data_IF_900803802096
#
_entry.id   IF_900803802096
#
_cell.length_a   1.000
_cell.length_b   1.000
_cell.length_c   1.000
_cell.angle_alpha   90.00
_cell.angle_beta   90.00
_cell.angle_gamma   90.00
#
_symmetry.space_group_name_H-M   'P 1'
#
loop_
_entity.id
_entity.type
_entity.pdbx_description
1 polymer ?
#
# COMPACT_ATOMS: atom_id res chain seq x y z
N UNK A 1 8.41 5.18 1.19
CA UNK A 1 8.21 3.78 -0.01
C UNK A 1 9.03 4.69 -1.67
N UNK A 2 9.28 3.48 -2.16
CA UNK A 2 10.03 3.95 -3.82
C UNK A 2 9.61 2.87 -4.62
N UNK A 3 8.66 3.17 -5.46
CA UNK A 3 8.69 2.37 -6.68
C UNK A 3 9.78 3.05 -8.04
N UNK A 4 9.96 2.01 -8.64
CA UNK A 4 11.06 2.67 -10.08
C UNK A 4 10.54 1.36 -11.00
N UNK A 5 10.66 1.53 -12.17
CA UNK A 5 10.57 0.79 -13.89
C UNK A 5 11.91 0.14 -13.60
N UNK A 6 11.93 -1.60 -13.66
CA UNK A 6 13.47 -1.97 -14.07
C UNK A 6 13.10 -3.09 -15.31
N UNK A 7 14.15 -2.90 -15.59
CA UNK A 7 14.69 -4.15 -17.05
C UNK A 7 14.46 -3.15 -18.27
N UNK A 8 13.75 -3.88 -19.41
CA UNK A 8 13.81 -3.37 -20.42
C UNK A 8 12.59 -1.99 -20.37
N UNK A 9 11.32 -2.59 -19.61
CA UNK A 9 10.23 -1.42 -18.79
C UNK A 9 11.12 -0.14 -18.98
N UNK A 10 12.32 -0.20 -18.36
CA UNK A 10 12.50 1.49 -17.96
C UNK A 10 13.18 2.11 -18.67
N UNK A 11 13.33 1.50 -19.91
CA UNK A 11 13.85 2.27 -21.75
C UNK A 11 12.69 2.52 -22.09
N UNK A 12 12.15 2.02 -22.10
CA UNK A 12 10.57 2.32 -22.59
C UNK A 12 10.00 3.71 -22.05
N UNK A 13 9.55 3.28 -20.39
CA UNK A 13 8.47 4.17 -19.88
C UNK A 13 9.34 4.04 -18.44
N UNK A 14 9.98 4.96 -18.16
CA UNK A 14 10.34 5.30 -17.31
C UNK A 14 9.54 5.84 -15.49
N UNK A 15 9.99 4.92 -14.66
CA UNK A 15 9.17 5.60 -13.64
C UNK A 15 9.90 5.78 -12.42
N UNK A 16 9.33 6.47 -11.41
CA UNK A 16 10.07 6.78 -10.30
C UNK A 16 8.76 7.80 -9.54
N UNK A 17 8.18 7.30 -8.84
CA UNK A 17 7.20 7.17 -7.96
C UNK A 17 7.52 7.18 -6.46
N UNK A 18 7.27 7.89 -5.73
CA UNK A 18 7.46 7.93 -4.40
C UNK A 18 6.24 7.90 -3.44
N UNK A 19 6.35 7.70 -2.40
CA UNK A 19 5.48 7.38 -1.18
C UNK A 19 5.91 7.59 -0.02
N UNK A 20 4.70 8.63 0.44
CA UNK A 20 5.64 9.66 2.21
C UNK A 20 4.22 9.14 3.01
N UNK A 21 4.51 9.00 3.87
CA UNK A 21 3.66 9.18 5.15
C UNK A 21 3.84 9.45 6.82
N UNK A 22 3.38 10.50 7.18
CA UNK A 22 3.73 11.29 8.69
C UNK A 22 2.47 10.65 9.65
N UNK A 23 3.30 10.01 10.50
CA UNK A 23 2.02 9.86 11.97
C UNK A 23 2.37 10.51 13.03
N UNK A 24 1.34 10.32 14.11
CA UNK A 24 1.63 10.79 15.19
C UNK A 24 2.51 10.03 16.05
N UNK A 25 2.36 10.07 17.38
CA UNK A 25 3.25 9.04 17.99
C UNK A 25 1.96 8.13 18.66
N UNK A 26 0.76 8.49 18.66
CA UNK A 26 -0.32 7.54 18.87
C UNK A 26 0.03 7.13 16.88
N UNK A 27 -0.04 6.00 16.74
CA UNK A 27 -0.18 5.08 15.23
C UNK A 27 -1.28 6.06 14.71
N UNK A 28 -1.65 7.63 13.83
CA UNK A 28 -2.84 8.22 13.53
C UNK A 28 -2.19 8.54 12.24
N UNK A 29 -2.46 8.39 10.79
CA UNK A 29 -1.63 9.05 9.51
C UNK A 29 -2.50 10.28 9.92
N UNK A 30 -1.20 11.37 9.83
CA UNK A 30 -1.18 13.09 9.59
C UNK A 30 -1.40 13.31 8.50
N UNK A 31 -0.52 13.07 7.36
CA UNK A 31 0.22 13.33 6.11
C UNK A 31 0.15 11.99 5.77
N UNK A 32 0.05 11.95 4.49
CA UNK A 32 0.86 11.43 3.10
C UNK A 32 0.55 11.99 1.79
N UNK A 33 1.78 12.07 1.07
CA UNK A 33 2.06 12.35 -0.19
C UNK A 33 2.45 11.37 -1.06
N UNK A 34 1.61 11.31 -2.00
CA UNK A 34 2.44 10.25 -3.02
C UNK A 34 2.59 11.03 -4.70
N UNK A 35 4.03 11.23 -5.45
CA UNK A 35 4.65 12.03 -6.30
C UNK A 35 4.66 10.97 -7.11
N UNK A 36 4.01 10.80 -8.33
CA UNK A 36 4.15 10.38 -9.94
C UNK A 36 5.22 10.77 -10.60
N UNK A 37 5.84 10.02 -11.20
CA UNK A 37 6.92 10.13 -11.86
C UNK A 37 7.43 9.77 -12.85
N UNK A 38 6.31 9.80 -14.07
CA UNK A 38 6.97 8.85 -15.52
C UNK A 38 6.60 9.69 -16.64
N UNK A 39 7.65 9.21 -17.33
CA UNK A 39 8.27 10.27 -18.72
C UNK A 39 8.32 11.75 -18.10
N UNK A 40 7.65 12.35 -19.14
CA UNK A 40 7.07 13.38 -18.78
C UNK A 40 6.29 13.78 -17.69
N UNK A 41 4.86 13.10 -17.34
CA UNK A 41 4.56 13.23 -16.35
C UNK A 41 4.44 13.21 -15.34
N UNK A 42 3.81 14.30 -14.24
CA UNK A 42 4.32 14.43 -12.70
C UNK A 42 3.33 15.06 -12.30
N UNK A 43 2.99 14.41 -10.87
CA UNK A 43 1.54 14.63 -9.98
C UNK A 43 2.03 14.18 -8.68
N UNK A 44 1.11 15.38 -8.00
CA UNK A 44 1.57 15.64 -6.45
C UNK A 44 -0.33 15.27 -6.25
N UNK A 45 -0.06 14.05 -5.23
CA UNK A 45 -1.41 13.68 -4.28
C UNK A 45 -0.82 13.54 -3.31
N UNK A 46 -1.25 15.16 -2.31
CA UNK A 46 -1.57 15.16 -0.83
C UNK A 46 -2.61 14.94 -0.34
N UNK A 47 -2.74 14.28 0.89
CA UNK A 47 -3.91 14.10 1.85
C UNK A 47 -3.11 14.53 3.14
N UNK A 48 -3.99 14.94 3.84
CA UNK A 48 -3.89 15.79 5.01
C UNK A 48 -4.83 15.50 6.17
N UNK A 49 -5.11 14.57 7.53
CA UNK A 49 -5.73 13.86 8.28
C UNK A 49 -5.88 14.78 9.79
N UNK A 50 -6.89 15.00 9.76
CA UNK A 50 -7.73 15.95 11.27
C UNK A 50 -8.80 15.27 11.94
N UNK A 51 -8.26 14.44 12.94
CA UNK A 51 -8.76 13.81 14.32
C UNK A 51 -9.78 14.41 14.58
N UNK A 52 -11.22 14.65 14.92
CA UNK A 52 -11.90 15.44 15.64
C UNK A 52 -12.40 14.69 16.72
N UNK A 53 -12.70 15.09 17.70
CA UNK A 53 -13.22 14.33 18.96
C UNK A 53 -14.45 13.74 18.99
N UNK A 54 -15.15 14.01 18.10
CA UNK A 54 -16.07 13.07 17.68
C UNK A 54 -16.04 11.73 17.16
N UNK A 55 -14.71 11.17 16.81
CA UNK A 55 -13.77 10.32 15.97
C UNK A 55 -14.47 10.30 14.21
N UNK A 56 -14.73 11.87 14.06
CA UNK A 56 -14.98 12.26 12.58
C UNK A 56 -13.33 12.33 11.72
N UNK A 57 -13.03 12.39 11.02
CA UNK A 57 -11.60 12.48 10.18
C UNK A 57 -11.86 13.50 9.60
N UNK A 58 -11.68 14.59 9.72
CA UNK A 58 -11.78 15.23 7.88
C UNK A 58 -10.20 15.28 6.72
N UNK A 59 -10.25 15.48 5.70
CA UNK A 59 -9.14 14.77 4.87
C UNK A 59 -8.87 16.00 3.68
N UNK A 60 -8.16 16.69 3.98
CA UNK A 60 -7.64 17.78 3.07
C UNK A 60 -7.40 17.16 1.29
N UNK A 61 -7.69 17.01 0.68
CA UNK A 61 -6.44 16.08 -0.56
C UNK A 61 -6.88 17.11 -1.52
N UNK A 62 -5.58 17.00 -2.24
CA UNK A 62 -4.94 18.18 -2.72
C UNK A 62 -4.00 17.51 -4.06
N UNK A 63 -4.38 17.31 -4.97
CA UNK A 63 -3.68 17.09 -6.34
C UNK A 63 -3.07 18.32 -7.28
N UNK A 64 -1.75 18.84 -7.91
CA UNK A 64 -1.21 19.22 -8.73
C UNK A 64 -0.22 18.77 -9.42
N UNK A 65 -0.24 19.28 -10.05
CA UNK A 65 1.13 19.19 -11.16
C UNK A 65 1.93 20.44 -11.11
N UNK A 66 2.58 20.43 -11.88
CA UNK A 66 3.80 21.61 -11.91
C UNK A 66 2.88 22.88 -12.46
N UNK A 67 1.83 22.93 -13.09
CA UNK A 67 1.47 24.00 -13.85
C UNK A 67 -0.31 24.34 -12.89
N UNK A 68 -0.93 23.27 -12.37
CA UNK A 68 -2.05 23.72 -12.11
C UNK A 68 -2.61 22.66 -10.92
N UNK A 69 -3.64 23.09 -10.08
CA UNK A 69 -4.08 22.56 -9.18
C UNK A 69 -5.49 21.50 -9.41
N UNK A 70 -5.95 20.30 -9.65
CA UNK A 70 -6.56 19.54 -10.38
C UNK A 70 -7.46 19.03 -9.49
N UNK A 71 -7.01 18.59 -8.28
CA UNK A 71 -8.26 18.49 -6.83
C UNK A 71 -7.62 19.56 -5.83
N UNK A 72 -8.80 20.11 -4.79
CA UNK A 72 -8.75 20.58 -3.46
C UNK A 72 -9.91 20.24 -3.00
N UNK A 73 -9.89 19.83 -2.06
CA UNK A 73 -11.47 19.49 -1.13
C UNK A 73 -11.31 18.92 -0.19
N UNK A 74 -12.46 18.69 0.62
CA UNK A 74 -12.40 18.52 2.08
C UNK A 74 -13.41 16.68 1.79
N UNK A 75 -12.56 16.26 2.54
CA UNK A 75 -13.55 14.72 2.69
C UNK A 75 -14.01 14.32 3.74
N UNK A 76 -14.82 13.79 4.34
CA UNK A 76 -15.18 13.39 5.93
C UNK A 76 -15.61 11.65 5.79
N UNK A 77 -14.72 11.66 6.82
CA UNK A 77 -14.83 9.56 7.01
C UNK A 77 -15.14 9.32 8.82
N UNK A 78 -15.42 8.12 8.46
CA UNK A 78 -15.18 7.93 10.37
C UNK A 78 -14.75 6.04 10.30
N UNK A 79 -13.80 6.07 11.27
CA UNK A 79 -13.00 4.88 11.38
C UNK A 79 -11.85 4.81 10.94
N UNK A 80 -11.58 3.72 10.18
CA UNK A 80 -10.35 3.51 9.42
C UNK A 80 -9.95 3.87 8.51
N UNK A 81 -9.04 4.81 7.85
CA UNK A 81 -9.39 5.47 6.34
C UNK A 81 -7.86 6.10 7.02
N UNK A 82 -6.91 5.70 5.34
CA UNK A 82 -5.59 5.86 4.98
C UNK A 82 -5.69 5.81 3.60
N UNK A 83 -4.18 6.23 3.00
CA UNK A 83 -3.65 6.48 1.82
C UNK A 83 -3.69 4.62 1.50
N UNK A 84 -3.15 5.16 0.19
CA UNK A 84 -2.15 3.69 0.06
C UNK A 84 -1.38 3.20 0.71
N UNK A 85 0.47 3.76 0.84
CA UNK A 85 0.87 3.04 1.88
C UNK A 85 0.37 2.83 3.20
N UNK A 86 -0.59 3.88 3.86
CA UNK A 86 -0.74 3.97 5.19
C UNK A 86 -2.13 2.92 5.50
N UNK A 87 -2.57 2.35 4.94
CA UNK A 87 -3.17 1.05 4.27
C UNK A 87 -2.25 0.07 4.56
N UNK A 88 -0.70 -0.02 4.28
CA UNK A 88 -0.14 -0.86 3.90
C UNK A 88 0.55 -0.83 5.47
N UNK A 89 0.81 0.12 6.35
CA UNK A 89 0.88 0.05 7.94
C UNK A 89 0.07 -0.19 8.54
N UNK A 90 -1.11 0.17 8.26
CA UNK A 90 -2.07 -0.77 8.97
C UNK A 90 -2.19 -2.30 8.81
N UNK A 91 -1.62 -3.02 7.54
CA UNK A 91 -1.84 -4.39 7.48
C UNK A 91 -0.69 -4.64 8.62
N UNK A 92 0.36 -3.85 8.29
CA UNK A 92 1.53 -4.56 9.49
C UNK A 92 1.17 -4.47 10.87
N UNK A 93 0.36 -3.68 11.31
CA UNK A 93 -0.08 -3.81 12.72
C UNK A 93 -1.00 -4.47 13.05
N UNK A 94 -1.18 -5.07 12.16
CA UNK A 94 -2.27 -6.50 12.86
C UNK A 94 -1.47 -7.55 13.83
N UNK A 95 -2.71 -7.84 14.63
CA UNK A 95 -2.33 -8.79 15.24
C UNK A 95 -2.02 -10.41 15.02
N UNK A 96 -0.75 -10.57 14.36
CA UNK A 96 -0.55 -11.64 13.46
C UNK A 96 -0.48 -13.15 13.98
N UNK A 97 -0.92 -12.99 15.31
CA UNK A 97 -0.78 -14.49 16.47
C UNK A 97 -1.53 -14.76 15.95
N UNK A 98 -3.33 -14.05 16.11
CA UNK A 98 -4.80 -14.84 16.32
C UNK A 98 -4.81 -15.15 14.98
N UNK A 99 -4.31 -14.57 13.91
CA UNK A 99 -5.07 -14.06 12.09
C UNK A 99 -5.45 -15.67 11.62
N UNK A 100 -6.58 -15.94 11.50
CA UNK A 100 -7.21 -17.12 10.99
C UNK A 100 -7.32 -16.95 9.86
N UNK A 101 -7.85 -18.11 8.90
CA UNK A 101 -7.63 -17.77 7.51
C UNK A 101 -9.07 -17.62 7.24
N UNK A 102 -9.03 -16.67 6.16
CA UNK A 102 -10.51 -15.80 6.16
C UNK A 102 -10.71 -14.67 6.81
N UNK A 103 -9.63 -14.50 7.52
CA UNK A 103 -10.02 -13.35 8.22
C UNK A 103 -10.37 -12.18 7.80
N UNK A 104 -11.16 -10.90 7.75
CA UNK A 104 -11.00 -9.51 7.13
C UNK A 104 -10.95 -8.52 8.03
N UNK A 105 -10.68 -7.55 7.40
CA UNK A 105 -9.92 -6.17 8.06
C UNK A 105 -10.49 -4.96 7.51
N UNK A 106 -11.40 -4.82 7.47
CA UNK A 106 -12.38 -3.50 6.94
C UNK A 106 -11.70 -2.04 7.02
N UNK A 107 -11.28 -1.01 6.43
CA UNK A 107 -10.69 0.14 6.21
C UNK A 107 -11.05 0.72 4.99
N UNK A 108 -10.88 2.36 5.00
CA UNK A 108 -11.54 3.03 3.71
C UNK A 108 -9.84 3.51 3.27
N UNK A 109 -9.98 3.88 1.92
CA UNK A 109 -9.05 4.59 1.63
C UNK A 109 -9.15 5.89 0.74
N UNK A 110 -8.62 7.12 0.98
CA UNK A 110 -8.36 8.21 0.17
C UNK A 110 -8.20 8.44 -0.85
N UNK A 111 -9.03 8.67 -2.06
CA UNK A 111 -8.31 8.56 -3.16
C UNK A 111 -9.08 9.76 -3.86
N UNK A 112 -8.01 11.16 -4.22
CA UNK A 112 -8.73 11.99 -5.20
C UNK A 112 -9.86 13.14 -4.41
N UNK A 113 -11.11 12.89 -5.01
CA UNK A 113 -12.78 13.05 -4.47
C UNK A 113 -13.12 12.26 -3.32
N UNK A 114 -12.77 11.16 -3.32
CA UNK A 114 -13.03 9.70 -2.97
C UNK A 114 -12.94 9.27 -1.72
N UNK A 115 -13.85 8.41 -0.79
CA UNK A 115 -13.48 7.66 -0.28
C UNK A 115 -14.01 6.19 -0.79
N UNK A 116 -12.92 5.09 -0.51
CA UNK A 116 -13.39 3.98 -1.45
C UNK A 116 -13.20 2.63 -0.17
N UNK A 117 -14.68 2.14 -0.08
CA UNK A 117 -14.45 0.98 0.85
C UNK A 117 -13.67 -0.30 0.63
N UNK A 118 -12.96 -0.84 1.75
CA UNK A 118 -11.74 -1.65 1.21
C UNK A 118 -11.77 -2.48 2.00
N UNK A 119 -11.18 -4.04 2.29
CA UNK A 119 -10.91 -4.86 3.26
C UNK A 119 -9.33 -5.65 2.63
N UNK A 120 -8.56 -5.83 3.52
CA UNK A 120 -7.46 -7.22 3.80
C UNK A 120 -8.65 -8.28 3.81
N UNK A 121 -8.18 -9.43 3.31
CA UNK A 121 -8.68 -10.94 3.43
C UNK A 121 -7.48 -11.55 3.37
N UNK A 122 -7.43 -12.00 4.81
CA UNK A 122 -5.92 -12.99 4.77
C UNK A 122 -5.99 -14.94 4.25
N UNK A 123 -5.40 -15.22 3.00
CA UNK A 123 -5.73 -16.18 2.71
C UNK A 123 -4.43 -17.36 2.88
N UNK A 124 -3.57 -17.19 3.95
CA UNK A 124 -2.64 -18.31 4.95
C UNK A 124 -0.94 -17.62 4.13
N UNK A 125 -0.26 -18.46 4.46
CA UNK A 125 1.01 -18.82 4.41
C UNK A 125 1.77 -19.00 3.08
N UNK A 126 2.18 -18.27 2.55
CA UNK A 126 2.58 -18.68 1.33
C UNK A 126 4.32 -18.65 1.06
N UNK A 127 5.22 -18.89 0.10
CA UNK A 127 6.85 -18.81 -0.18
C UNK A 127 6.37 -17.77 -1.55
N UNK A 128 6.96 -17.05 -1.47
CA UNK A 128 7.68 -15.95 -2.64
C UNK A 128 8.89 -16.09 -3.00
N UNK A 129 8.78 -16.59 -3.95
CA UNK A 129 10.13 -16.51 -5.17
C UNK A 129 10.14 -15.56 -6.17
N UNK A 130 11.31 -14.88 -6.02
CA UNK A 130 11.85 -13.60 -7.01
C UNK A 130 13.43 -13.67 -6.86
N UNK A 131 13.95 -14.16 -8.02
CA UNK A 131 15.16 -14.17 -8.50
C UNK A 131 16.21 -15.47 -7.56
N UNK A 132 16.85 -14.84 -7.02
CA UNK A 132 17.66 -16.05 -6.02
C UNK A 132 16.90 -15.94 -4.73
N UNK A 133 16.10 -14.98 -4.09
CA UNK A 133 15.75 -14.78 -3.13
C UNK A 133 13.99 -15.63 -2.88
N UNK A 134 14.19 -16.20 -1.63
CA UNK A 134 12.82 -16.97 -1.10
C UNK A 134 12.12 -16.69 0.15
N UNK A 135 11.34 -15.57 0.29
CA UNK A 135 10.20 -15.62 1.57
C UNK A 135 9.41 -16.75 2.33
N UNK A 136 9.27 -16.88 3.14
CA UNK A 136 8.32 -17.04 4.52
C UNK A 136 6.97 -15.97 4.29
N UNK A 137 5.71 -15.82 3.44
CA UNK A 137 5.14 -14.55 3.50
C UNK A 137 3.91 -15.47 4.30
N UNK A 138 2.91 -14.06 4.85
CA UNK A 138 1.44 -14.28 4.61
C UNK A 138 0.35 -13.38 3.88
N UNK A 139 -0.55 -14.07 2.70
CA UNK A 139 -0.61 -13.57 1.49
C UNK A 139 -2.22 -13.02 1.74
N UNK A 140 -2.73 -12.17 1.63
CA UNK A 140 -4.18 -11.18 1.40
C UNK A 140 -4.22 -10.83 0.05
N UNK A 141 -5.47 -10.78 0.25
CA UNK A 141 -6.47 -10.03 -0.70
C UNK A 141 -6.57 -8.66 -0.41
N UNK A 142 -7.02 -7.93 -1.26
CA UNK A 142 -7.43 -6.64 -1.07
C UNK A 142 -8.69 -6.36 -2.28
N UNK A 143 -9.62 -6.58 -1.52
CA UNK A 143 -10.66 -6.12 -2.34
C UNK A 143 -11.42 -5.07 -1.84
N UNK A 144 -11.93 -4.47 -2.85
CA UNK A 144 -12.43 -2.54 -2.87
C UNK A 144 -14.03 -2.68 -3.07
N UNK A 145 -14.42 -2.28 -3.02
CA UNK A 145 -15.99 -2.22 -2.78
C UNK A 145 -16.78 -0.67 -2.98
N UNK A 146 -16.56 -0.18 -4.26
CA UNK A 146 -17.28 0.89 -4.68
C UNK A 146 -18.07 0.65 -6.00
N UNK A 147 -19.21 1.56 -5.47
CA UNK A 147 -20.31 1.24 -6.39
C UNK A 147 -20.28 2.05 -7.79
N UNK A 148 -19.03 2.92 -8.00
CA UNK A 148 -18.74 3.22 -8.93
C UNK A 148 -17.71 2.06 -9.66
N UNK A 149 -16.83 1.59 -9.16
CA UNK A 149 -16.00 0.65 -9.65
C UNK A 149 -16.55 -1.02 -9.56
N UNK A 150 -17.77 -0.91 -9.74
CA UNK A 150 -18.15 -2.27 -9.64
C UNK A 150 -17.59 -3.43 -9.03
N UNK A 151 -17.97 -3.50 -7.57
CA UNK A 151 -17.01 -4.08 -6.63
C UNK A 151 -16.00 -5.24 -7.03
N UNK A 152 -14.47 -4.84 -6.96
CA UNK A 152 -13.76 -5.41 -7.75
C UNK A 152 -12.69 -6.50 -6.66
N UNK A 153 -13.61 -7.75 -6.49
CA UNK A 153 -13.17 -8.82 -5.66
C UNK A 153 -11.30 -9.04 -5.99
N UNK A 154 -10.90 -9.10 -5.31
CA UNK A 154 -8.88 -9.02 -5.56
C UNK A 154 -8.54 -8.51 -6.40
N UNK A 155 -8.61 -7.10 -5.99
CA UNK A 155 -8.32 -5.82 -6.95
C UNK A 155 -6.81 -5.50 -6.56
N UNK A 156 -6.15 -6.10 -6.10
CA UNK A 156 -4.96 -6.62 -5.82
C UNK A 156 -4.74 -8.08 -4.81
N UNK A 157 -3.26 -8.36 -4.32
CA UNK A 157 -2.34 -9.17 -3.19
C UNK A 157 -1.56 -8.21 -3.06
N UNK A 158 -1.47 -8.64 -1.79
CA UNK A 158 -0.20 -8.64 -1.18
C UNK A 158 0.81 -9.67 -0.14
N UNK A 159 1.83 -10.00 -0.53
CA UNK A 159 2.75 -10.88 0.32
C UNK A 159 3.55 -10.22 1.58
N UNK A 160 3.27 -10.41 2.29
CA UNK A 160 4.41 -9.49 3.88
C UNK A 160 4.84 -10.91 4.52
N UNK A 161 5.91 -10.39 5.03
CA UNK A 161 6.80 -11.02 5.20
C UNK A 161 6.31 -11.68 7.05
N UNK A 162 6.73 -13.03 7.08
CA UNK A 162 6.26 -13.83 7.93
C UNK A 162 7.26 -13.40 9.18
N UNK A 163 7.87 -12.31 9.64
CA UNK A 163 8.91 -11.89 10.64
C UNK A 163 8.18 -10.62 11.52
N UNK A 164 9.25 -10.38 12.38
CA UNK A 164 8.61 -9.52 13.16
C UNK A 164 8.63 -8.45 12.23
N UNK A 165 9.57 -7.77 10.97
CA UNK A 165 9.18 -6.52 10.17
C UNK A 165 7.78 -6.42 9.85
N UNK A 166 7.61 -7.67 8.82
CA UNK A 166 6.19 -7.53 8.23
C UNK A 166 6.09 -6.93 6.82
N UNK A 167 7.70 -6.85 6.71
CA UNK A 167 7.77 -5.87 5.11
C UNK A 167 6.54 -6.58 4.00
N UNK A 168 6.31 -5.88 3.13
CA UNK A 168 5.92 -6.03 2.25
C UNK A 168 6.92 -6.87 0.80
N UNK A 169 6.78 -7.76 0.78
CA UNK A 169 7.67 -8.71 -0.24
C UNK A 169 7.29 -8.88 -1.55
N UNK A 170 6.11 -8.63 -1.83
CA UNK A 170 5.35 -8.84 -3.50
C UNK A 170 4.19 -8.48 -3.15
N UNK A 171 3.62 -7.27 -4.29
CA UNK A 171 2.55 -6.74 -4.56
C UNK A 171 2.12 -6.99 -5.96
N UNK A 172 0.48 -7.35 -6.04
CA UNK A 172 0.33 -7.33 -7.33
C UNK A 172 -1.23 -6.86 -7.57
N UNK A 173 -1.43 -6.22 -8.81
CA UNK A 173 -2.57 -5.35 -9.07
C UNK A 173 -2.92 -5.93 -10.12
N UNK A 174 -4.24 -5.52 -10.33
CA UNK A 174 -5.22 -6.05 -11.25
C UNK A 174 -5.14 -4.90 -12.20
N UNK A 175 -4.79 -4.87 -13.46
CA UNK A 175 -5.13 -4.23 -14.10
C UNK A 175 -6.09 -4.22 -15.11
N UNK A 176 -6.79 -3.19 -16.08
CA UNK A 176 -7.89 -3.42 -17.17
C UNK A 176 -7.23 -4.52 -18.33
N UNK A 177 -5.63 -4.68 -18.64
CA UNK A 177 -5.36 -5.67 -19.27
C UNK A 177 -3.65 -6.10 -18.25
N UNK A 178 -3.98 -7.29 -17.90
CA UNK A 178 -2.97 -8.07 -16.98
C UNK A 178 -2.80 -7.46 -15.62
N UNK A 179 -1.38 -7.37 -15.32
CA UNK A 179 -1.26 -7.41 -13.82
C UNK A 179 0.35 -6.37 -13.56
N UNK A 180 0.33 -5.21 -12.59
CA UNK A 180 1.38 -4.93 -12.47
C UNK A 180 1.75 -5.50 -11.13
N UNK A 181 3.26 -5.76 -11.02
CA UNK A 181 3.85 -6.76 -10.05
C UNK A 181 4.94 -6.02 -9.28
N UNK A 182 4.95 -5.82 -8.15
CA UNK A 182 5.96 -5.02 -7.46
C UNK A 182 6.73 -6.13 -6.56
N UNK A 183 8.22 -5.82 -6.51
CA UNK A 183 8.69 -7.25 -5.49
C UNK A 183 9.95 -6.28 -4.48
N UNK A 184 9.83 -6.60 -3.46
CA UNK A 184 10.70 -6.28 -2.39
C UNK A 184 12.20 -6.04 -3.16
N UNK A 185 13.50 -5.54 -3.07
CA UNK A 185 14.63 -5.24 -3.40
C UNK A 185 14.99 -5.10 -2.54
N UNK A 186 15.22 -3.93 -1.29
CA UNK A 186 16.29 -4.10 0.00
C UNK A 186 15.21 -3.00 0.86
N UNK A 187 16.18 -3.39 1.92
CA UNK A 187 15.59 -2.56 3.31
C UNK A 187 16.22 -1.92 4.29
N UNK A 188 16.29 -0.47 4.80
CA UNK A 188 17.26 -0.12 6.00
C UNK A 188 16.87 -0.22 7.28
N UNK A 189 17.38 -0.30 8.33
CA UNK A 189 16.70 0.37 9.39
C UNK A 189 15.71 -0.29 9.96
N UNK A 190 16.17 -1.53 9.10
CA UNK A 190 14.60 -2.42 10.18
C UNK A 190 15.21 -2.76 11.58
N UNK A 191 13.72 -2.94 12.25
CA UNK A 191 13.56 -3.23 13.79
C UNK A 191 14.30 -4.30 14.42
N UNK A 192 13.95 -5.65 13.59
CA UNK A 192 14.49 -7.02 13.29
C UNK A 192 15.30 -7.35 12.23
N UNK A 193 15.99 -8.33 12.92
CA UNK A 193 16.27 -9.14 11.22
C UNK A 193 15.44 -9.68 10.62
N UNK A 194 15.68 -9.59 8.86
CA UNK A 194 14.66 -10.06 8.58
C UNK A 194 14.75 -11.57 8.73
N UNK A 195 13.84 -12.36 9.33
CA UNK A 195 14.12 -13.57 9.27
C UNK A 195 13.07 -14.86 8.43
N UNK A 196 12.10 -14.02 7.57
CA UNK A 196 11.29 -14.46 6.87
C UNK A 196 12.15 -15.11 5.27
N UNK A 197 13.44 -14.10 5.10
CA UNK A 197 14.44 -14.63 4.24
C UNK A 197 14.55 -16.01 4.46
N UNK A 198 14.56 -16.81 3.36
CA UNK A 198 14.87 -18.63 3.23
C UNK A 198 16.23 -18.29 2.70
N UNK A 199 17.38 -18.88 3.39
CA UNK A 199 18.23 -18.97 2.99
C UNK A 199 18.63 -19.94 1.98
N UNK A 200 18.79 -20.19 0.87
CA UNK A 200 19.20 -21.16 0.05
C UNK A 200 20.63 -21.54 0.65
N UNK A 201 21.33 -22.61 1.13
CA UNK A 201 22.28 -23.06 0.85
C UNK A 201 23.06 -23.74 -1.02
N UNK A 202 23.51 -22.84 -1.19
CA UNK A 202 23.85 -23.20 -2.69
C UNK A 202 24.67 -24.42 -2.05
N UNK A 203 24.35 -26.21 -2.35
CA UNK A 203 25.36 -27.18 -2.38
C UNK A 203 26.40 -26.72 -3.51
#
# INVERSE_FOLDING_TARGET
>A
LLFRSAGVIEKVFRMRDTMDCHYSKEPRLLFSSKRTNEGDYYLVDNLQFEYQGSGRIDIHSHRHTLKETKIDTMLMAKGRVFDMLGATMYLRSLDWRTMSYGAEFPFMIAIGRELVNARFRYTGQQIVEHKEAKFRTRHFYIDIYDEAFSQAKEAAEVWIGDDENHIPVKIRAKLKIGAAEVYYKDSYNLRAPLTCRIVVQKK
#
